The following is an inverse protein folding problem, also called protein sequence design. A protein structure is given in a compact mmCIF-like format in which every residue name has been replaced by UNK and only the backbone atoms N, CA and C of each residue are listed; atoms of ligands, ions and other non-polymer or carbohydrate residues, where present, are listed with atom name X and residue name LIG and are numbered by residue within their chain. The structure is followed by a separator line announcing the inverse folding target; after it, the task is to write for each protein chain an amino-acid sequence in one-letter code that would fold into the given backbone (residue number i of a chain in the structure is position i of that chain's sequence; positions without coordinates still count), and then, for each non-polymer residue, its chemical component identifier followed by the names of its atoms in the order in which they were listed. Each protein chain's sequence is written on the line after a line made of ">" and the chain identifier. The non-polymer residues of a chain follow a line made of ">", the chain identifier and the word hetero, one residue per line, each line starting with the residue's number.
data_IF_242887115738
#
_entry.id   IF_242887115738
#
_cell.length_a   1.000
_cell.length_b   1.000
_cell.length_c   1.000
_cell.angle_alpha   90.00
_cell.angle_beta   90.00
_cell.angle_gamma   90.00
#
_symmetry.space_group_name_H-M   'P 1'
#
loop_
_entity.id
_entity.type
_entity.pdbx_description
1 polymer ?
#
# COMPACT_ATOMS: atom_id res chain seq x y z
N UNK A 1 28.90 7.29 10.27
CA UNK A 1 27.80 7.17 11.17
C UNK A 1 26.76 8.68 11.35
N UNK A 2 25.76 9.10 10.11
CA UNK A 2 25.10 9.85 10.37
C UNK A 2 23.50 9.37 9.30
N UNK A 3 23.97 8.22 9.42
CA UNK A 3 22.55 7.59 8.75
C UNK A 3 21.26 7.25 9.02
N UNK A 4 21.13 7.40 10.39
CA UNK A 4 19.73 7.21 10.83
C UNK A 4 18.97 8.71 11.32
N UNK A 5 18.46 9.03 10.32
CA UNK A 5 17.82 9.93 9.95
C UNK A 5 16.52 10.26 10.71
N UNK A 6 16.70 11.14 12.07
CA UNK A 6 15.77 11.38 12.61
C UNK A 6 14.45 12.30 11.92
N UNK A 7 14.12 11.98 11.12
CA UNK A 7 13.29 13.03 10.31
C UNK A 7 12.28 13.74 11.12
N UNK A 8 12.04 12.41 12.11
CA UNK A 8 10.41 13.00 13.12
C UNK A 8 11.18 14.29 14.44
N UNK A 9 12.29 14.18 14.48
CA UNK A 9 12.69 15.46 15.74
C UNK A 9 13.21 16.48 15.00
N UNK A 10 13.54 16.51 14.15
CA UNK A 10 13.70 17.93 13.30
C UNK A 10 12.76 19.01 13.34
N UNK A 11 11.46 18.56 13.11
CA UNK A 11 10.08 19.47 12.64
C UNK A 11 9.22 19.97 14.25
N UNK A 12 9.80 21.14 14.48
CA UNK A 12 9.68 21.90 15.86
C UNK A 12 8.08 22.21 15.38
N UNK A 13 7.26 21.35 15.30
CA UNK A 13 5.79 21.56 15.33
C UNK A 13 5.21 20.80 16.68
N UNK A 14 3.88 21.18 16.73
CA UNK A 14 3.43 21.16 18.26
C UNK A 14 2.93 19.15 17.82
N UNK A 15 3.91 18.62 18.98
CA UNK A 15 3.74 16.95 18.33
C UNK A 15 2.88 16.25 19.02
N UNK A 16 1.98 16.13 18.26
CA UNK A 16 1.00 15.14 18.36
C UNK A 16 1.30 13.91 19.18
N UNK A 17 0.07 13.70 20.14
CA UNK A 17 0.59 12.94 21.64
C UNK A 17 0.93 11.92 21.28
N UNK A 18 0.16 11.64 20.30
CA UNK A 18 0.34 10.08 19.51
C UNK A 18 2.54 9.83 18.48
N UNK A 19 2.86 11.20 18.62
CA UNK A 19 4.11 10.94 18.23
C UNK A 19 5.42 11.07 19.52
N UNK A 20 4.67 11.55 21.04
CA UNK A 20 5.57 11.50 21.75
C UNK A 20 5.82 9.69 22.41
N UNK A 21 4.62 9.04 21.88
CA UNK A 21 4.53 7.81 22.58
C UNK A 21 5.36 6.67 21.85
N UNK A 22 5.86 7.25 20.52
CA UNK A 22 7.05 6.64 19.67
C UNK A 22 7.90 6.01 20.44
N UNK A 23 8.25 5.05 20.71
CA UNK A 23 9.72 4.60 20.88
C UNK A 23 10.67 4.53 19.90
N UNK A 24 12.10 5.25 20.58
CA UNK A 24 12.87 5.42 19.76
C UNK A 24 13.54 4.36 18.98
N UNK A 25 14.50 4.59 17.59
CA UNK A 25 14.89 3.48 17.27
C UNK A 25 15.73 2.48 18.02
N UNK A 26 16.41 2.91 18.83
CA UNK A 26 17.30 2.07 19.70
C UNK A 26 16.48 1.18 20.72
N UNK A 27 15.22 1.73 21.22
CA UNK A 27 14.76 0.88 22.42
C UNK A 27 13.66 -0.03 22.11
N UNK A 28 13.64 -0.32 20.56
CA UNK A 28 13.15 -1.68 20.31
C UNK A 28 13.85 -2.85 20.03
N UNK A 29 14.25 -3.23 21.19
CA UNK A 29 14.91 -4.61 21.67
C UNK A 29 13.83 -5.23 21.36
N UNK A 30 12.38 -5.37 21.72
CA UNK A 30 12.15 -6.77 21.95
C UNK A 30 11.41 -6.48 20.53
N UNK A 31 10.76 -7.78 20.69
CA UNK A 31 9.70 -8.40 19.73
C UNK A 31 8.30 -7.40 19.68
N UNK A 32 7.59 -7.45 21.34
CA UNK A 32 6.83 -7.15 22.09
C UNK A 32 6.68 -5.69 21.53
N UNK A 33 7.82 -4.81 21.91
CA UNK A 33 8.24 -3.30 21.59
C UNK A 33 7.87 -2.95 19.78
N UNK A 34 8.34 -3.91 19.41
CA UNK A 34 8.38 -3.44 17.53
C UNK A 34 7.27 -4.06 17.06
N UNK A 35 6.40 -4.89 17.74
CA UNK A 35 4.87 -4.46 17.40
C UNK A 35 4.13 -4.02 18.07
N UNK A 36 4.39 -3.60 19.24
CA UNK A 36 3.90 -2.31 19.83
C UNK A 36 3.64 -0.77 18.54
N UNK A 37 4.89 -0.99 18.73
CA UNK A 37 5.39 0.34 17.58
C UNK A 37 4.60 0.17 16.26
N UNK A 38 4.73 -1.02 15.68
CA UNK A 38 3.78 -0.99 14.46
C UNK A 38 2.25 -0.33 14.80
N UNK A 39 1.55 -0.66 15.84
CA UNK A 39 0.57 -0.54 15.57
C UNK A 39 0.39 1.16 15.71
N UNK A 40 0.76 1.85 17.07
CA UNK A 40 0.93 2.97 16.77
C UNK A 40 1.58 3.85 15.68
N UNK A 41 2.46 3.76 14.81
CA UNK A 41 3.10 4.09 13.33
C UNK A 41 1.54 4.10 12.71
N UNK A 42 0.68 2.75 12.55
CA UNK A 42 -0.42 3.02 11.68
C UNK A 42 -1.34 3.49 12.51
N UNK A 43 -1.60 3.89 13.78
CA UNK A 43 -2.04 4.97 14.30
C UNK A 43 -1.51 6.57 13.79
N UNK A 44 -0.26 6.81 13.45
CA UNK A 44 -0.27 7.90 13.48
C UNK A 44 -0.62 8.20 12.04
N UNK A 45 -0.30 7.13 11.47
CA UNK A 45 -0.57 7.11 9.58
C UNK A 45 -1.82 7.57 9.48
N UNK A 46 -2.78 6.91 10.20
CA UNK A 46 -4.67 7.43 10.14
C UNK A 46 -4.17 8.70 10.19
N UNK A 47 -3.97 9.38 11.02
CA UNK A 47 -3.57 10.61 12.07
C UNK A 47 -2.89 11.78 10.61
N UNK A 48 -2.46 11.48 9.64
CA UNK A 48 -2.24 11.90 8.91
C UNK A 48 -3.05 12.44 8.04
N UNK A 49 -3.48 10.78 7.49
CA UNK A 49 -4.54 10.68 6.17
C UNK A 49 -5.51 11.99 6.81
N UNK A 50 -6.46 11.69 7.96
CA UNK A 50 -7.55 12.61 8.66
C UNK A 50 -6.57 13.72 8.78
N UNK A 51 -5.85 14.32 9.06
CA UNK A 51 -5.14 15.59 9.31
C UNK A 51 -5.24 16.48 7.57
N UNK A 52 -5.14 15.94 6.64
CA UNK A 52 -5.43 16.31 5.52
C UNK A 52 -6.76 15.90 4.75
N UNK A 53 -7.61 15.23 5.21
CA UNK A 53 -9.09 14.61 4.87
C UNK A 53 -9.31 16.19 5.48
N UNK A 54 -8.72 17.21 6.68
CA UNK A 54 -9.78 18.05 7.44
C UNK A 54 -9.33 19.61 6.01
N UNK A 55 -7.54 19.22 5.77
CA UNK A 55 -7.54 20.42 5.43
C UNK A 55 -8.17 20.03 3.62
N UNK A 56 -8.23 18.96 3.28
CA UNK A 56 -9.16 18.66 1.76
C UNK A 56 -10.48 18.70 1.78
N UNK A 57 -11.49 18.81 2.57
CA UNK A 57 -12.45 19.30 2.79
C UNK A 57 -12.94 21.11 3.41
N UNK A 58 -12.06 21.38 3.65
CA UNK A 58 -11.73 22.98 3.80
C UNK A 58 -11.88 23.30 2.25
N UNK A 59 -10.52 22.71 1.76
CA UNK A 59 -10.27 23.56 0.24
C UNK A 59 -11.70 22.76 -0.64
N UNK A 60 -12.73 22.14 -0.40
CA UNK A 60 -14.00 21.98 -1.11
C UNK A 60 -14.93 22.87 -0.57
N UNK A 61 -15.20 23.28 0.84
CA UNK A 61 -15.57 24.28 1.03
C UNK A 61 -15.55 26.06 0.45
N UNK A 62 -14.32 26.12 0.49
CA UNK A 62 -13.57 27.22 -0.39
C UNK A 62 -14.12 27.51 -1.88
N UNK A 63 -13.88 26.25 -2.57
CA UNK A 63 -14.29 25.86 -4.01
C UNK A 63 -15.82 26.61 -3.90
N UNK A 64 -16.72 26.06 -3.40
CA UNK A 64 -17.96 25.95 -3.32
C UNK A 64 -18.60 27.81 -3.42
N UNK A 65 -17.88 28.36 -2.37
CA UNK A 65 -17.90 29.66 -1.99
C UNK A 65 -17.46 30.39 -3.21
N UNK A 66 -16.21 30.03 -3.58
CA UNK A 66 -15.90 30.69 -5.10
C UNK A 66 -16.93 30.67 -6.36
N UNK A 67 -16.76 29.07 -6.39
CA UNK A 67 -18.29 28.98 -7.54
C UNK A 67 -19.21 29.56 -7.35
N UNK A 68 -19.80 29.93 -5.87
CA UNK A 68 -20.79 30.80 -5.83
C UNK A 68 -20.92 31.58 -6.38
N UNK A 69 -19.59 32.68 -5.88
CA UNK A 69 -19.50 34.32 -6.02
C UNK A 69 -19.28 34.65 -7.41
N UNK A 70 -18.59 33.26 -8.40
CA UNK A 70 -18.13 33.54 -9.45
C UNK A 70 -19.90 33.19 -10.09
N UNK A 71 -21.04 32.25 -9.83
CA UNK A 71 -21.90 32.62 -10.64
C UNK A 71 -22.66 34.27 -10.09
N UNK A 72 -22.50 34.83 -9.07
CA UNK A 72 -23.30 35.64 -8.78
C UNK A 72 -23.18 36.48 -9.85
N UNK A 73 -21.79 36.70 -9.85
CA UNK A 73 -20.93 37.55 -10.71
C UNK A 73 -21.40 37.46 -12.08
N UNK A 74 -21.33 36.39 -12.63
CA UNK A 74 -22.04 35.89 -14.34
C UNK A 74 -23.32 36.39 -14.77
N UNK A 75 -24.17 36.12 -13.85
CA UNK A 75 -25.91 36.24 -13.06
C UNK A 75 -26.02 37.63 -13.73
N UNK A 76 -25.07 38.85 -12.75
CA UNK A 76 -25.01 39.79 -13.64
C UNK A 76 -24.42 40.52 -14.48
N UNK A 77 -23.72 39.60 -14.98
CA UNK A 77 -22.88 40.04 -16.08
C UNK A 77 -24.23 39.66 -17.67
N UNK A 78 -24.94 38.76 -17.89
CA UNK A 78 -26.21 38.24 -18.45
C UNK A 78 -26.69 39.11 -18.18
N UNK A 79 -27.45 40.19 -16.63
CA UNK A 79 -28.05 41.23 -16.81
C UNK A 79 -27.87 42.44 -17.74
N UNK A 80 -26.65 42.41 -17.81
CA UNK A 80 -26.04 43.45 -18.10
C UNK A 80 -25.93 43.25 -19.86
N UNK A 81 -25.59 42.07 -20.02
CA UNK A 81 -25.63 42.04 -21.55
C UNK A 81 -27.36 41.80 -22.47
N UNK A 82 -28.14 41.22 -21.63
CA UNK A 82 -29.41 41.87 -21.70
C UNK A 82 -30.33 43.25 -21.64
N UNK A 83 -29.49 43.98 -21.39
CA UNK A 83 -29.96 45.62 -20.70
C UNK A 83 -28.32 45.87 -22.63
N UNK A 84 -27.89 45.63 -23.03
CA UNK A 84 -27.03 46.17 -23.92
C UNK A 84 -27.67 45.48 -25.05
N UNK A 85 -28.51 44.41 -24.83
CA UNK A 85 -29.01 43.34 -26.31
C UNK A 85 -27.63 43.09 -26.87
N UNK A 86 -27.07 42.57 -26.58
CA UNK A 86 -25.51 42.22 -27.33
C UNK A 86 -25.87 40.46 -26.74
N UNK A 87 -25.78 39.49 -28.01
CA UNK A 87 -25.62 38.00 -27.49
C UNK A 87 -24.67 37.65 -27.16
N UNK A 88 -23.71 37.66 -26.47
CA UNK A 88 -22.43 36.90 -25.79
C UNK A 88 -23.02 35.78 -24.46
N UNK A 89 -21.94 34.71 -25.28
CA UNK A 89 -22.23 33.56 -24.83
C UNK A 89 -21.46 33.23 -23.61
N UNK A 90 -21.98 33.39 -22.56
CA UNK A 90 -20.75 33.60 -21.00
C UNK A 90 -20.52 31.80 -20.61
N UNK A 91 -19.73 31.31 -20.67
CA UNK A 91 -19.57 30.90 -19.86
C UNK A 91 -20.03 29.92 -18.23
N UNK A 92 -20.64 28.61 -18.07
CA UNK A 92 -20.61 28.41 -16.97
C UNK A 92 -19.71 27.73 -16.27
N UNK A 93 -19.63 28.07 -14.85
CA UNK A 93 -18.13 27.39 -13.62
C UNK A 93 -19.66 26.02 -13.69
N UNK A 94 -18.99 24.90 -14.12
CA UNK A 94 -19.29 23.95 -13.82
C UNK A 94 -18.38 22.38 -12.91
N UNK A 95 -18.85 21.55 -11.89
CA UNK A 95 -17.81 20.48 -11.45
C UNK A 95 -17.52 20.00 -12.26
N UNK A 96 -16.59 19.11 -12.64
CA UNK A 96 -16.46 18.09 -13.35
C UNK A 96 -17.27 16.74 -12.93
N UNK A 97 -17.41 15.83 -13.76
CA UNK A 97 -17.73 14.23 -13.30
C UNK A 97 -16.81 13.41 -12.13
N UNK A 98 -15.92 13.95 -12.45
CA UNK A 98 -14.71 13.07 -11.56
C UNK A 98 -14.70 13.83 -9.88
N UNK A 99 -15.31 14.54 -9.65
CA UNK A 99 -15.20 15.87 -8.53
C UNK A 99 -16.15 15.12 -7.44
N UNK A 100 -17.31 14.34 -8.01
CA UNK A 100 -18.33 13.74 -7.11
C UNK A 100 -17.88 12.35 -7.02
N UNK A 101 -17.34 11.54 -5.95
CA UNK A 101 -17.20 10.47 -5.34
C UNK A 101 -17.76 9.48 -6.10
N UNK A 102 -19.68 9.88 -5.74
CA UNK A 102 -20.46 9.26 -6.07
C UNK A 102 -20.59 9.15 -7.83
N UNK A 103 -20.26 9.43 -8.86
CA UNK A 103 -20.20 9.37 -9.95
C UNK A 103 -20.21 7.82 -10.41
N UNK A 104 -18.71 7.37 -9.74
CA UNK A 104 -18.43 6.59 -9.90
C UNK A 104 -19.33 5.37 -9.50
N UNK A 105 -20.73 5.36 -9.08
CA UNK A 105 -21.36 4.51 -8.29
C UNK A 105 -22.93 4.71 -9.32
N UNK A 106 -22.83 5.89 -9.97
CA UNK A 106 -23.92 5.73 -11.12
C UNK A 106 -23.96 5.10 -12.19
N UNK A 107 -24.26 4.72 -12.98
CA UNK A 107 -24.92 4.27 -14.18
C UNK A 107 -25.18 4.79 -14.79
N UNK A 108 -25.37 5.43 -16.05
CA UNK A 108 -25.79 6.52 -17.00
C UNK A 108 -26.47 5.06 -17.60
N UNK A 109 -27.67 6.06 -18.46
CA UNK A 109 -28.31 4.88 -19.02
C UNK A 109 -28.04 4.39 -20.04
N UNK A 110 -27.25 5.50 -21.03
CA UNK A 110 -26.32 5.66 -22.00
C UNK A 110 -25.42 4.39 -21.91
N UNK A 111 -24.89 3.69 -21.09
CA UNK A 111 -23.79 2.91 -20.63
C UNK A 111 -24.69 0.80 -20.53
N UNK A 112 -25.81 1.56 -20.42
CA UNK A 112 -26.41 -0.31 -20.54
C UNK A 112 -27.17 -0.23 -22.38
N UNK A 113 -26.51 -0.65 -22.81
CA UNK A 113 -27.21 -1.41 -23.87
C UNK A 113 -27.95 -2.18 -24.28
N UNK A 114 -29.05 -2.85 -23.32
CA UNK A 114 -29.41 -3.52 -23.39
C UNK A 114 -31.10 -2.56 -23.32
N UNK A 115 -31.94 -2.51 -23.94
CA UNK A 115 -33.41 -1.96 -23.78
C UNK A 115 -34.42 -2.83 -22.44
N UNK A 116 -34.55 -1.96 -21.86
CA UNK A 116 -35.13 -2.16 -20.38
C UNK A 116 -36.57 -2.80 -20.89
N UNK A 117 -36.67 -4.13 -20.62
CA UNK A 117 -37.87 -4.45 -21.01
C UNK A 117 -39.10 -4.27 -19.71
N UNK A 118 -40.06 -3.57 -20.28
CA UNK A 118 -41.17 -2.93 -20.26
C UNK A 118 -42.45 -4.43 -20.16
N UNK A 119 -43.21 -4.05 -19.08
CA UNK A 119 -44.46 -5.59 -19.10
C UNK A 119 -45.44 -4.93 -19.55
N UNK A 120 -46.11 -5.92 -20.32
CA UNK A 120 -47.79 -4.82 -21.13
C UNK A 120 -48.38 -3.88 -19.88
N UNK A 121 -48.46 -4.30 -18.61
CA UNK A 121 -49.12 -3.49 -18.07
C UNK A 121 -48.39 -2.07 -17.79
N UNK A 122 -46.86 -1.97 -17.71
CA UNK A 122 -46.02 -0.91 -17.64
C UNK A 122 -46.45 0.24 -18.79
N UNK A 123 -46.54 -0.22 -19.87
CA UNK A 123 -46.19 0.14 -21.20
C UNK A 123 -47.27 0.98 -21.40
N UNK A 124 -48.87 0.20 -20.99
CA UNK A 124 -50.18 1.13 -20.64
C UNK A 124 -49.83 2.22 -20.15
N UNK A 125 -49.61 1.93 -18.88
CA UNK A 125 -49.32 3.55 -18.35
C UNK A 125 -48.47 4.22 -18.58
N UNK A 126 -47.35 4.28 -19.26
CA UNK A 126 -46.74 5.16 -19.94
C UNK A 126 -47.19 5.55 -20.97
N UNK A 127 -48.02 4.97 -21.94
CA UNK A 127 -48.94 5.51 -23.03
C UNK A 127 -49.88 6.43 -22.41
N UNK A 128 -50.74 6.08 -21.59
CA UNK A 128 -51.97 6.83 -20.65
C UNK A 128 -51.25 7.97 -20.23
N UNK A 129 -50.11 7.95 -19.35
CA UNK A 129 -48.94 8.93 -18.80
C UNK A 129 -48.92 9.77 -20.00
N UNK A 130 -48.12 9.47 -20.79
CA UNK A 130 -47.94 10.35 -22.56
C UNK A 130 -48.99 11.15 -22.97
N UNK A 131 -50.50 10.46 -22.96
CA UNK A 131 -51.21 10.82 -23.70
C UNK A 131 -52.10 11.43 -22.84
N UNK A 132 -51.86 11.87 -21.44
CA UNK A 132 -52.61 12.80 -20.26
C UNK A 132 -51.65 13.86 -20.47
N UNK A 133 -50.55 13.68 -20.81
CA UNK A 133 -49.12 14.91 -21.07
C UNK A 133 -49.69 15.42 -21.94
N UNK A 134 -49.59 15.12 -23.27
CA UNK A 134 -49.90 15.36 -24.65
C UNK A 134 -51.53 16.31 -24.82
N UNK A 135 -52.20 15.64 -23.94
CA UNK A 135 -53.74 16.38 -24.07
C UNK A 135 -54.00 17.79 -23.00
N UNK A 136 -52.73 17.58 -22.12
CA UNK A 136 -52.73 18.84 -21.15
C UNK A 136 -51.56 20.16 -21.50
N UNK A 137 -50.64 19.57 -22.74
CA UNK A 137 -49.41 20.10 -23.77
C UNK A 137 -50.43 20.88 -24.77
N UNK A 138 -51.40 20.24 -25.32
CA UNK A 138 -52.54 20.72 -25.95
C UNK A 138 -53.45 21.73 -25.65
N UNK A 139 -54.45 21.42 -24.48
CA UNK A 139 -54.89 22.90 -23.63
C UNK A 139 -54.25 23.80 -23.21
N UNK A 140 -52.89 23.74 -22.85
CA UNK A 140 -52.30 24.96 -22.68
C UNK A 140 -52.02 25.35 -23.70
N UNK A 141 -51.77 25.02 -24.89
CA UNK A 141 -51.21 25.50 -26.30
C UNK A 141 -52.88 26.52 -26.83
N UNK A 142 -53.75 25.85 -26.51
CA UNK A 142 -55.24 26.25 -26.77
C UNK A 142 -55.85 27.46 -25.85
N UNK A 143 -55.22 27.07 -24.54
CA UNK A 143 -55.55 28.21 -23.95
C UNK A 143 -54.46 29.58 -23.67
N UNK A 144 -53.79 29.73 -24.53
CA UNK A 144 -52.64 30.82 -25.40
C UNK A 144 -53.27 32.04 -25.75
N UNK A 145 -54.61 32.18 -25.45
CA UNK A 145 -55.55 33.24 -26.13
C UNK A 145 -55.28 34.97 -25.20
N UNK A 146 -54.57 34.78 -24.18
CA UNK A 146 -54.20 35.80 -23.55
C UNK A 146 -52.54 35.84 -24.07
N UNK A 147 -51.52 35.28 -24.23
CA UNK A 147 -50.32 35.50 -24.69
C UNK A 147 -50.64 35.81 -26.25
N UNK A 148 -51.78 35.49 -26.84
CA UNK A 148 -51.62 35.54 -28.60
C UNK A 148 -51.96 36.64 -28.53
N UNK A 149 -53.13 37.29 -27.88
CA UNK A 149 -53.70 38.48 -28.18
C UNK A 149 -52.72 39.87 -27.61
N UNK A 150 -52.01 39.41 -26.65
CA UNK A 150 -50.87 40.40 -25.91
C UNK A 150 -49.45 40.50 -27.32
N UNK A 151 -49.36 39.08 -28.07
CA UNK A 151 -48.45 39.19 -28.91
C UNK A 151 -48.82 40.04 -30.22
N UNK A 152 -50.15 39.71 -30.48
CA UNK A 152 -50.71 40.47 -31.82
C UNK A 152 -51.04 42.32 -31.62
N UNK A 153 -51.49 42.30 -30.44
CA UNK A 153 -51.89 43.67 -29.91
C UNK A 153 -50.49 44.67 -29.17
N UNK A 154 -50.13 43.87 -29.02
CA UNK A 154 -48.64 45.18 -28.48
C UNK A 154 -47.55 43.76 -28.48
N UNK A 155 -46.95 43.27 -29.14
CA UNK A 155 -45.50 42.42 -29.25
C UNK A 155 -45.11 41.61 -28.41
N UNK A 156 -46.13 41.59 -27.64
CA UNK A 156 -45.90 40.32 -26.56
C UNK A 156 -45.22 40.40 -24.95
N UNK A 157 -45.18 41.73 -25.00
CA UNK A 157 -44.77 42.71 -23.48
C UNK A 157 -45.35 43.87 -23.66
N UNK A 158 -46.16 43.95 -22.32
CA UNK A 158 -46.71 44.82 -21.56
C UNK A 158 -45.10 45.77 -20.44
N UNK A 159 -44.55 46.27 -21.43
CA UNK A 159 -43.55 47.06 -20.71
C UNK A 159 -44.23 48.55 -20.51
N UNK A 160 -44.53 48.49 -19.17
CA UNK A 160 -45.12 50.06 -18.64
C UNK A 160 -43.88 50.95 -18.40
N UNK A 161 -44.13 52.01 -19.24
CA UNK A 161 -42.89 53.38 -19.08
C UNK A 161 -42.00 53.70 -18.49
N UNK A 162 -42.01 52.66 -17.26
CA UNK A 162 -41.14 52.50 -15.95
C UNK A 162 -40.51 51.57 -16.31
N UNK A 163 -40.37 50.00 -17.13
CA UNK A 163 -39.65 49.12 -17.26
C UNK A 163 -38.96 49.39 -18.19
N UNK A 164 -39.09 50.36 -18.67
CA UNK A 164 -37.55 51.03 -19.88
C UNK A 164 -36.70 50.46 -19.77
N UNK A 165 -35.56 50.09 -19.87
CA UNK A 165 -34.03 50.63 -19.91
C UNK A 165 -33.99 51.77 -20.32
N UNK A 166 -33.04 52.71 -19.65
CA UNK A 166 -32.39 53.84 -19.76
C UNK A 166 -32.10 53.40 -21.60
N UNK A 167 -31.70 52.78 -22.32
CA UNK A 167 -31.13 52.70 -23.64
C UNK A 167 -32.29 52.22 -24.64
N UNK A 168 -33.73 51.70 -23.82
CA UNK A 168 -35.33 51.47 -24.38
C UNK A 168 -36.20 53.00 -24.54
N UNK A 169 -35.40 54.03 -23.82
CA UNK A 169 -36.23 54.84 -24.07
C UNK A 169 -36.31 56.29 -25.33
N UNK A 170 -37.14 55.69 -25.97
CA UNK A 170 -37.33 57.03 -27.09
C UNK A 170 -38.07 58.18 -26.84
N UNK A 171 -38.14 59.04 -27.83
CA UNK A 171 -38.66 60.26 -27.48
C UNK A 171 -39.71 60.45 -28.60
N UNK A 172 -40.90 60.07 -28.55
CA UNK A 172 -42.20 60.45 -29.09
C UNK A 172 -41.59 61.56 -30.29
N UNK A 173 -41.96 61.26 -31.80
CA UNK A 173 -41.91 62.35 -32.82
C UNK A 173 -43.13 62.65 -32.63
N UNK A 174 -44.11 64.25 -32.95
CA UNK A 174 -45.39 64.31 -33.38
C UNK A 174 -45.43 64.31 -34.95
N UNK A 175 -46.38 64.01 -35.45
CA UNK A 175 -46.47 63.31 -36.85
C UNK A 175 -46.49 64.63 -37.74
N UNK A 176 -46.64 65.79 -37.16
CA UNK A 176 -46.05 67.30 -38.31
C UNK A 176 -44.68 67.00 -38.07
N UNK A 177 -43.86 66.56 -37.27
CA UNK A 177 -42.46 66.98 -37.77
C UNK A 177 -42.14 66.43 -38.82
N UNK A 178 -42.44 65.60 -39.21
CA UNK A 178 -42.50 64.46 -40.36
C UNK A 178 -42.81 64.84 -42.12
N UNK A 179 -43.78 65.41 -41.32
CA UNK A 179 -45.05 66.08 -42.93
C UNK A 179 -44.73 67.62 -43.28
N UNK A 180 -43.80 68.27 -42.59
CA UNK A 180 -43.86 69.82 -42.95
C UNK A 180 -42.26 70.05 -43.32
N UNK A 181 -42.11 70.22 -44.41
CA UNK A 181 -40.74 71.20 -44.24
C UNK A 181 -40.38 72.12 -43.69
N UNK A 182 -39.22 72.16 -42.79
CA UNK A 182 -38.79 73.10 -42.05
C UNK A 182 -38.47 74.70 -42.63
N UNK A 183 -39.35 74.84 -44.03
CA UNK A 183 -39.67 76.50 -44.72
C UNK A 183 -40.85 76.69 -44.59
N UNK A 184 -41.64 75.85 -44.02
CA UNK A 184 -43.28 76.23 -44.04
C UNK A 184 -43.69 76.03 -42.65
N UNK A 185 -42.82 76.44 -41.90
CA UNK A 185 -42.89 76.12 -40.49
C UNK A 185 -42.87 77.14 -39.94
N UNK A 186 -44.08 77.75 -38.81
CA UNK A 186 -44.17 78.99 -38.01
C UNK A 186 -43.66 79.15 -37.18
N UNK A 187 -43.06 79.97 -36.38
CA UNK A 187 -42.06 80.37 -35.86
C UNK A 187 -42.10 79.56 -34.15
N UNK A 188 -43.52 79.38 -33.61
CA UNK A 188 -43.82 78.47 -32.77
C UNK A 188 -43.55 77.45 -33.24
N UNK A 189 -43.51 76.57 -34.38
CA UNK A 189 -43.51 74.62 -34.67
C UNK A 189 -41.99 74.93 -34.88
N UNK A 190 -40.74 75.68 -35.43
CA UNK A 190 -39.72 75.61 -35.33
C UNK A 190 -38.83 75.68 -33.84
N UNK A 191 -39.75 76.32 -33.19
CA UNK A 191 -39.01 76.22 -31.67
C UNK A 191 -39.25 75.24 -30.71
N UNK A 192 -40.88 74.35 -31.21
CA UNK A 192 -40.77 72.88 -30.58
C UNK A 192 -40.02 72.22 -31.35
N UNK A 193 -39.56 72.25 -32.77
CA UNK A 193 -39.05 71.17 -33.61
C UNK A 193 -37.25 71.33 -33.21
N UNK A 194 -36.58 72.63 -32.43
CA UNK A 194 -35.75 72.71 -31.96
C UNK A 194 -35.20 72.09 -30.28
N UNK A 195 -36.54 72.53 -29.48
CA UNK A 195 -36.34 71.72 -28.61
C UNK A 195 -36.71 69.79 -28.54
N UNK A 196 -37.63 69.57 -29.59
CA UNK A 196 -37.33 68.15 -29.81
C UNK A 196 -35.92 67.89 -30.03
N UNK A 197 -35.36 68.27 -30.93
CA UNK A 197 -33.69 68.09 -31.34
C UNK A 197 -32.68 67.98 -30.62
N UNK A 198 -32.29 68.60 -29.49
CA UNK A 198 -32.28 69.17 -28.16
C UNK A 198 -32.72 67.73 -26.69
N UNK A 199 -33.76 67.63 -27.21
CA UNK A 199 -34.28 66.36 -26.16
C UNK A 199 -33.66 65.33 -26.61
N UNK A 200 -33.64 65.22 -27.92
CA UNK A 200 -33.36 63.63 -28.87
C UNK A 200 -31.57 63.51 -28.77
N UNK A 201 -31.02 64.80 -29.10
CA UNK A 201 -29.59 65.07 -28.62
C UNK A 201 -28.91 64.07 -27.40
N UNK A 202 -29.73 65.03 -26.28
CA UNK A 202 -29.42 64.94 -24.98
C UNK A 202 -29.68 63.62 -24.17
N UNK A 203 -30.95 62.85 -24.82
CA UNK A 203 -31.35 61.58 -24.68
C UNK A 203 -30.43 60.50 -25.41
N UNK A 204 -29.70 60.83 -26.46
CA UNK A 204 -28.62 60.22 -26.93
C UNK A 204 -27.01 60.09 -26.51
N UNK A 205 -27.04 61.30 -25.74
CA UNK A 205 -26.03 61.45 -25.29
C UNK A 205 -25.65 60.42 -23.52
N UNK A 206 -26.99 60.87 -23.58
CA UNK A 206 -27.10 59.83 -21.83
C UNK A 206 -27.58 58.53 -21.97
N UNK A 207 -27.94 57.48 -22.96
CA UNK A 207 -27.73 56.53 -23.73
C UNK A 207 -26.59 55.98 -23.75
N UNK A 208 -25.29 57.05 -24.32
CA UNK A 208 -23.92 56.57 -24.31
C UNK A 208 -23.33 56.70 -23.43
N UNK A 209 -23.49 57.60 -22.88
CA UNK A 209 -23.28 57.62 -21.03
C UNK A 209 -23.16 56.09 -20.47
N UNK A 210 -24.54 55.63 -20.29
CA UNK A 210 -25.04 54.62 -19.94
C UNK A 210 -24.47 53.72 -20.47
N UNK A 211 -24.35 53.40 -21.99
CA UNK A 211 -23.57 52.13 -22.32
C UNK A 211 -22.41 51.72 -22.16
N UNK A 212 -21.24 53.12 -21.62
CA UNK A 212 -20.04 53.29 -21.48
C UNK A 212 -20.05 53.08 -19.82
N UNK A 213 -20.87 53.42 -19.24
CA UNK A 213 -20.94 53.17 -18.02
C UNK A 213 -21.38 51.13 -17.26
N UNK A 214 -21.80 50.26 -18.26
CA UNK A 214 -22.12 49.08 -18.50
C UNK A 214 -21.27 48.46 -19.08
N UNK A 215 -20.10 48.84 -20.41
CA UNK A 215 -19.35 48.48 -20.62
C UNK A 215 -18.16 48.44 -19.56
N UNK A 216 -17.94 49.42 -18.98
CA UNK A 216 -16.83 49.53 -17.92
C UNK A 216 -17.04 48.17 -16.48
N UNK A 217 -18.29 48.29 -16.16
CA UNK A 217 -18.99 47.25 -15.26
C UNK A 217 -18.63 45.79 -15.90
N UNK A 218 -19.34 45.38 -17.08
CA UNK A 218 -18.95 44.34 -17.56
C UNK A 218 -17.71 43.79 -17.75
N UNK A 219 -16.18 44.83 -18.08
CA UNK A 219 -14.97 45.12 -17.70
C UNK A 219 -14.28 44.37 -16.64
N UNK A 220 -15.00 45.06 -16.10
CA UNK A 220 -15.08 44.84 -14.07
C UNK A 220 -15.20 43.75 -13.75
N UNK A 221 -16.19 43.16 -13.68
CA UNK A 221 -17.04 41.88 -13.23
C UNK A 221 -16.41 40.81 -13.80
N UNK A 222 -16.02 40.84 -15.13
CA UNK A 222 -14.43 39.95 -15.78
C UNK A 222 -13.86 39.58 -15.27
N UNK A 223 -12.50 40.90 -14.83
CA UNK A 223 -11.54 40.76 -14.04
C UNK A 223 -11.70 40.68 -12.67
N UNK A 224 -12.98 40.86 -12.13
CA UNK A 224 -13.00 39.78 -10.81
C UNK A 224 -13.16 38.83 -10.57
N UNK A 225 -13.85 38.14 -11.47
CA UNK A 225 -14.30 36.79 -12.14
C UNK A 225 -12.67 36.18 -12.25
N UNK A 226 -12.08 36.44 -13.22
CA UNK A 226 -10.61 36.14 -13.34
C UNK A 226 -10.21 35.80 -12.15
N UNK A 227 -9.95 37.11 -11.55
CA UNK A 227 -9.09 37.27 -10.53
C UNK A 227 -9.52 36.12 -9.25
N UNK A 228 -10.74 35.69 -9.08
CA UNK A 228 -11.45 34.72 -8.04
C UNK A 228 -10.84 33.19 -8.66
N UNK A 229 -10.73 33.33 -9.82
CA UNK A 229 -10.52 32.06 -10.71
C UNK A 229 -8.91 31.90 -9.73
N UNK A 230 -7.90 32.66 -10.49
CA UNK A 230 -6.97 33.00 -9.98
C UNK A 230 -6.27 32.77 -8.52
N UNK A 231 -7.21 33.03 -7.81
CA UNK A 231 -7.30 33.14 -6.24
C UNK A 231 -7.37 31.34 -5.76
N UNK A 232 -8.01 30.92 -6.39
CA UNK A 232 -8.72 29.37 -6.48
C UNK A 232 -7.68 28.71 -6.65
N UNK A 233 -6.81 28.75 -7.70
CA UNK A 233 -5.87 28.37 -8.39
C UNK A 233 -4.22 28.20 -7.49
N UNK A 234 -4.60 29.44 -6.94
CA UNK A 234 -3.37 29.51 -5.78
C UNK A 234 -3.27 28.62 -4.43
N UNK A 235 -4.40 28.90 -3.95
CA UNK A 235 -5.79 27.49 -2.82
C UNK A 235 -4.86 26.06 -3.51
N UNK A 236 -5.20 25.52 -4.16
CA UNK A 236 -4.96 24.57 -4.65
C UNK A 236 -3.94 23.96 -5.28
N UNK A 237 -3.16 24.96 -5.62
CA UNK A 237 -1.48 24.50 -5.76
C UNK A 237 -1.10 24.40 -4.47
N UNK A 238 -1.26 25.66 -3.25
CA UNK A 238 -0.96 24.93 -1.80
C UNK A 238 -0.93 24.30 -1.67
N UNK A 239 -2.24 23.72 -1.69
CA UNK A 239 -3.15 22.42 -1.11
C UNK A 239 -2.00 20.79 -1.68
N UNK A 240 -1.91 20.69 -2.90
CA UNK A 240 -0.95 19.87 -3.60
C UNK A 240 0.17 19.94 -2.86
N UNK A 241 0.81 20.99 -2.40
CA UNK A 241 1.85 21.01 -2.50
C UNK A 241 1.83 20.02 -0.35
N UNK A 242 1.28 20.89 0.46
CA UNK A 242 0.89 20.23 1.62
C UNK A 242 0.14 18.58 1.19
N UNK A 243 -0.36 18.06 0.16
CA UNK A 243 -0.74 16.72 -0.01
C UNK A 243 0.97 16.01 -0.01
N UNK A 244 1.68 16.55 -1.13
CA UNK A 244 2.98 15.72 -1.30
C UNK A 244 3.62 15.83 0.23
N UNK A 245 3.58 16.73 0.74
CA UNK A 245 4.29 16.74 2.65
C UNK A 245 3.94 15.88 3.31
N UNK A 246 2.32 15.86 3.25
CA UNK A 246 1.39 14.64 4.00
C UNK A 246 1.60 13.10 3.50
N UNK A 247 1.82 13.05 2.15
CA UNK A 247 1.78 11.79 1.69
C UNK A 247 3.48 11.04 1.63
N UNK A 248 4.51 12.06 1.89
CA UNK A 248 5.93 11.67 2.00
C UNK A 248 5.60 11.34 3.73
N UNK A 249 4.93 12.02 4.53
CA UNK A 249 5.03 11.73 5.98
C UNK A 249 4.65 10.50 6.51
N UNK A 250 3.36 10.11 5.64
CA UNK A 250 2.54 9.25 5.42
C UNK A 250 3.14 7.88 4.90
N UNK A 251 4.16 7.84 3.71
CA UNK A 251 4.68 7.03 3.13
C UNK A 251 5.89 6.38 4.15
N UNK A 252 6.54 7.59 4.81
CA UNK A 252 7.74 7.17 5.85
C UNK A 252 7.40 6.19 7.29
N UNK A 253 6.25 6.43 7.85
CA UNK A 253 5.37 5.49 8.20
C UNK A 253 5.39 4.18 7.85
N UNK A 254 4.51 4.40 6.92
CA UNK A 254 4.60 2.99 6.09
C UNK A 254 5.22 2.16 6.14
N UNK A 255 6.60 2.60 5.55
CA UNK A 255 7.82 2.30 5.20
C UNK A 255 8.33 1.70 6.72
N UNK A 256 8.40 2.15 7.59
CA UNK A 256 8.79 2.00 9.24
C UNK A 256 8.35 1.04 9.35
N UNK A 257 6.87 0.70 9.06
CA UNK A 257 5.66 -0.50 9.73
C UNK A 257 6.32 -1.84 8.75
N UNK A 258 6.49 -1.18 7.64
CA UNK A 258 7.09 -2.84 6.80
C UNK A 258 8.88 -3.05 7.31
N UNK A 259 9.63 -2.11 7.78
CA UNK A 259 10.80 -2.43 8.14
C UNK A 259 10.86 -3.47 9.43
N UNK A 260 9.62 -3.17 10.24
CA UNK A 260 9.78 -3.63 11.86
C UNK A 260 8.89 -5.26 11.60
N UNK A 261 8.21 -5.04 10.44
CA UNK A 261 7.61 -6.63 10.35
C UNK A 261 8.59 -7.69 9.74
N UNK A 262 9.48 -6.93 9.14
CA UNK A 262 10.35 -7.91 8.31
C UNK A 262 11.24 -8.12 9.28
N UNK A 263 11.69 -7.43 10.60
CA UNK A 263 12.76 -7.70 11.46
C UNK A 263 12.19 -8.67 12.44
N UNK A 264 10.85 -8.62 12.39
CA UNK A 264 10.05 -9.35 13.12
C UNK A 264 10.22 -11.25 12.56
N UNK A 265 9.48 -10.67 11.21
CA UNK A 265 9.77 -12.02 10.68
C UNK A 265 11.06 -13.22 10.89
N UNK A 266 12.30 -12.12 10.39
CA UNK A 266 13.34 -12.92 10.31
C UNK A 266 13.98 -13.10 12.05
N UNK A 267 13.00 -12.25 12.82
CA UNK A 267 13.53 -13.04 14.38
C UNK A 267 12.56 -14.23 14.51
N UNK A 268 11.70 -14.68 14.03
CA UNK A 268 10.55 -16.02 14.17
C UNK A 268 11.72 -17.02 13.46
N UNK A 269 12.08 -16.85 11.71
CA UNK A 269 12.89 -17.81 11.08
C UNK A 269 14.19 -18.19 11.87
N UNK A 270 15.12 -16.97 12.76
CA UNK A 270 15.98 -17.40 13.61
C UNK A 270 16.01 -18.43 14.63
N UNK A 271 14.26 -18.66 15.15
CA UNK A 271 14.29 -18.83 16.11
C UNK A 271 13.91 -20.10 15.70
N UNK A 272 13.09 -20.87 14.87
CA UNK A 272 12.42 -21.65 13.78
C UNK A 272 14.59 -22.66 13.84
N UNK A 273 14.91 -21.84 12.94
CA UNK A 273 16.35 -22.33 12.87
C UNK A 273 17.17 -22.92 13.90
N UNK A 274 17.16 -22.20 14.89
CA UNK A 274 17.81 -21.94 16.30
C UNK A 274 17.20 -23.61 17.17
N UNK A 275 15.75 -23.54 16.95
CA UNK A 275 15.26 -24.99 17.38
C UNK A 275 15.80 -26.43 17.20
N UNK A 276 16.05 -25.97 15.48
CA UNK A 276 16.38 -27.62 15.20
C UNK A 276 17.51 -27.69 15.44
N UNK A 277 18.63 -26.87 15.15
CA UNK A 277 20.20 -26.94 15.75
C UNK A 277 19.83 -27.61 17.15
N UNK A 278 18.98 -27.19 17.86
CA UNK A 278 19.11 -27.41 19.53
C UNK A 278 18.54 -29.02 19.67
N UNK A 279 17.65 -28.65 18.08
CA UNK A 279 16.93 -30.71 18.51
C UNK A 279 18.05 -31.70 17.84
N UNK A 280 18.97 -31.23 16.88
CA UNK A 280 20.13 -32.19 16.17
C UNK A 280 21.08 -32.19 17.05
N UNK A 281 21.89 -30.98 17.37
CA UNK A 281 22.94 -30.90 18.88
C UNK A 281 21.94 -32.03 20.30
N UNK A 282 20.82 -32.29 20.19
CA UNK A 282 20.25 -33.13 21.06
C UNK A 282 20.25 -34.56 21.35
N UNK A 283 20.06 -34.88 19.54
CA UNK A 283 19.84 -36.19 18.92
C UNK A 283 21.56 -36.62 18.91
N UNK A 284 22.67 -35.93 18.99
CA UNK A 284 24.47 -36.20 18.66
C UNK A 284 24.27 -36.63 20.09
N UNK A 285 23.97 -35.77 20.92
CA UNK A 285 24.02 -36.20 22.08
C UNK A 285 23.99 -37.33 22.59
N UNK A 286 23.15 -37.94 22.98
CA UNK A 286 22.25 -39.00 22.61
C UNK A 286 22.91 -40.51 22.23
N UNK A 287 23.43 -40.25 21.04
CA UNK A 287 23.92 -41.02 20.16
C UNK A 287 25.75 -41.78 20.24
N UNK A 288 25.94 -39.74 20.98
CA UNK A 288 27.40 -39.74 21.35
C UNK A 288 27.66 -40.78 23.11
N UNK A 289 26.38 -40.30 23.77
CA UNK A 289 26.41 -41.14 25.01
C UNK A 289 26.35 -42.66 24.83
N UNK A 290 25.65 -42.49 23.90
CA UNK A 290 24.59 -44.35 23.73
C UNK A 290 26.03 -45.00 23.36
N UNK A 291 27.14 -44.42 22.60
CA UNK A 291 28.25 -44.89 21.98
C UNK A 291 29.13 -44.96 22.66
N UNK A 292 29.67 -44.23 23.41
CA UNK A 292 30.65 -43.98 24.80
C UNK A 292 29.91 -45.38 26.05
N UNK A 293 28.90 -45.51 25.81
CA UNK A 293 28.71 -46.50 27.00
C UNK A 293 29.06 -47.75 26.54
N UNK A 294 28.86 -48.62 24.96
CA UNK A 294 29.00 -48.91 24.16
C UNK A 294 30.88 -49.60 24.48
N UNK A 295 31.59 -48.59 24.48
CA UNK A 295 32.92 -48.49 24.27
C UNK A 295 33.63 -48.76 25.48
N UNK A 296 32.64 -48.09 26.66
CA UNK A 296 33.03 -48.80 27.86
C UNK A 296 32.98 -50.28 28.53
N UNK A 297 31.51 -50.68 27.72
CA UNK A 297 31.27 -52.18 27.95
C UNK A 297 32.43 -53.05 27.10
N UNK A 298 32.72 -52.75 25.91
CA UNK A 298 33.75 -53.24 25.44
C UNK A 298 35.11 -53.15 26.08
N UNK A 299 35.49 -51.84 26.54
CA UNK A 299 36.64 -51.79 27.34
C UNK A 299 36.57 -52.64 28.45
N UNK A 300 35.69 -53.20 28.62
CA UNK A 300 34.84 -54.35 30.39
C UNK A 300 36.04 -55.81 29.72
N UNK A 301 35.12 -55.48 28.51
CA UNK A 301 34.90 -57.27 27.68
C UNK A 301 36.71 -57.70 27.42
N UNK A 302 37.31 -56.11 26.83
CA UNK A 302 38.58 -56.47 26.86
C UNK A 302 39.54 -57.00 27.77
N UNK A 303 39.20 -56.09 28.92
CA UNK A 303 39.96 -56.19 30.24
C UNK A 303 40.08 -57.77 30.84
N UNK A 304 38.12 -57.87 30.94
CA UNK A 304 38.33 -59.59 31.41
C UNK A 304 39.07 -60.71 30.26
N UNK A 305 38.87 -60.51 29.16
CA UNK A 305 39.49 -61.15 28.28
C UNK A 305 41.26 -61.83 28.25
N UNK A 306 41.55 -60.16 28.68
CA UNK A 306 43.14 -60.00 29.07
C UNK A 306 43.28 -60.89 30.33
N UNK A 307 42.41 -60.63 31.23
CA UNK A 307 42.98 -61.00 32.64
C UNK A 307 42.79 -62.69 32.27
N UNK A 308 41.81 -63.40 31.69
CA UNK A 308 41.54 -64.50 31.41
C UNK A 308 42.91 -65.32 31.15
N UNK A 309 43.06 -64.66 29.78
CA UNK A 309 44.35 -64.75 28.93
C UNK A 309 45.69 -64.91 29.67
N UNK A 310 46.29 -63.62 30.46
CA UNK A 310 47.40 -63.71 31.72
C UNK A 310 46.93 -64.60 32.58
N UNK A 311 45.93 -65.20 33.02
CA UNK A 311 45.33 -66.40 34.11
C UNK A 311 45.74 -68.13 33.27
N UNK A 312 45.66 -68.04 31.88
CA UNK A 312 45.54 -69.42 31.53
C UNK A 312 47.31 -69.22 31.27
N UNK A 313 47.99 -68.10 30.68
CA UNK A 313 49.58 -68.26 30.13
C UNK A 313 50.34 -67.95 31.61
N UNK A 314 50.09 -68.05 32.86
CA UNK A 314 50.69 -68.11 34.33
C UNK A 314 50.25 -69.64 34.70
N UNK A 315 48.65 -69.95 34.35
CA UNK A 315 48.67 -71.41 34.94
C UNK A 315 49.80 -72.35 33.73
N UNK A 316 49.40 -71.80 32.52
CA UNK A 316 50.80 -72.83 31.75
C UNK A 316 52.24 -72.85 32.07
N UNK A 317 52.13 -71.52 33.01
CA UNK A 317 54.06 -71.60 33.19
C UNK A 317 53.92 -72.15 34.39
N UNK A 318 52.93 -72.49 35.56
CA UNK A 318 52.99 -73.01 36.34
C UNK A 318 52.86 -74.81 36.26
N UNK A 319 52.58 -74.91 35.29
CA UNK A 319 52.17 -76.72 34.85
C UNK A 319 53.59 -76.83 34.22
N UNK A 320 54.34 -76.01 33.77
CA UNK A 320 55.58 -75.99 32.92
C UNK A 320 56.81 -76.00 34.06
N UNK A 321 56.15 -75.88 35.12
CA UNK A 321 57.60 -75.44 35.93
C UNK A 321 57.49 -76.70 36.39
N UNK A 322 58.94 -77.61 36.94
CA UNK A 322 59.83 -78.80 37.34
C UNK A 322 59.20 -78.87 38.72
N UNK A 323 59.28 -78.08 39.36
CA UNK A 323 58.59 -78.25 40.92
C UNK A 323 56.93 -78.65 40.76
N UNK A 324 56.15 -78.29 40.16
CA UNK A 324 54.94 -78.11 40.13
C UNK A 324 54.49 -79.94 39.95
N UNK A 325 55.58 -79.64 38.76
CA UNK A 325 55.17 -81.12 38.09
C UNK A 325 55.44 -82.41 39.12
N UNK A 326 56.90 -82.38 39.51
CA UNK A 326 57.61 -82.88 40.77
C UNK A 326 56.72 -83.27 41.82
N UNK A 327 56.19 -82.18 42.00
CA UNK A 327 54.93 -82.05 43.45
C UNK A 327 53.72 -83.06 43.12
N UNK A 328 53.29 -82.45 41.83
CA UNK A 328 51.91 -84.12 41.27
C UNK A 328 52.27 -85.25 41.63
N UNK A 329 53.67 -85.36 41.60
CA UNK A 329 54.11 -87.14 41.32
C UNK A 329 54.48 -87.46 43.05
N UNK A 330 54.25 -86.42 43.68
CA UNK A 330 54.84 -87.09 44.92
C UNK A 330 53.68 -87.89 45.55
N UNK A 331 52.67 -88.51 45.46
CA UNK A 331 51.94 -89.22 46.34
C UNK A 331 51.50 -90.38 45.30
N UNK A 332 52.44 -90.73 44.05
CA UNK A 332 51.78 -91.64 43.07
C UNK A 332 52.92 -92.85 43.51
N UNK A 333 53.53 -93.02 44.21
CA UNK A 333 54.77 -93.97 44.67
C UNK A 333 55.85 -93.90 43.57
N UNK A 334 55.70 -93.11 42.48
CA UNK A 334 56.71 -93.40 41.49
C UNK A 334 58.09 -92.93 41.81
N UNK A 335 59.06 -94.24 41.36
CA UNK A 335 60.43 -94.01 41.39
C UNK A 335 60.97 -92.47 40.80
N UNK A 336 62.15 -91.60 41.90
CA UNK A 336 62.38 -90.28 41.28
C UNK A 336 63.20 -90.22 39.79
N UNK A 337 63.46 -91.60 39.10
CA UNK A 337 63.94 -91.67 37.76
C UNK A 337 62.93 -91.55 37.05
N UNK A 338 61.90 -92.29 37.59
CA UNK A 338 61.38 -92.74 36.17
C UNK A 338 60.27 -90.87 35.65
N UNK A 339 59.94 -89.95 37.26
CA UNK A 339 59.44 -88.79 37.74
C UNK A 339 60.17 -87.71 36.53
N UNK A 340 61.37 -88.07 36.43
CA UNK A 340 62.78 -87.06 35.74
C UNK A 340 62.56 -87.67 34.27
N UNK A 341 62.42 -88.93 33.63
CA UNK A 341 62.22 -88.91 32.71
C UNK A 341 60.78 -88.68 31.90
N UNK A 342 59.55 -88.90 32.72
CA UNK A 342 58.49 -88.56 32.27
C UNK A 342 58.85 -86.98 32.19
N UNK A 343 58.94 -85.69 33.15
CA UNK A 343 59.71 -84.54 33.15
C UNK A 343 60.20 -84.27 31.55
N UNK A 344 61.29 -85.42 31.47
CA UNK A 344 62.11 -84.87 30.30
C UNK A 344 61.10 -85.04 28.59
N UNK A 345 60.54 -85.91 28.76
CA UNK A 345 59.04 -86.35 27.90
C UNK A 345 58.11 -85.32 27.88
N UNK A 346 57.74 -84.84 29.10
CA UNK A 346 56.81 -83.56 28.97
C UNK A 346 56.87 -82.20 28.79
N UNK A 347 58.24 -81.97 28.62
CA UNK A 347 59.22 -80.79 28.32
C UNK A 347 59.19 -80.85 26.50
N UNK A 348 59.29 -82.34 26.08
CA UNK A 348 59.64 -82.23 24.74
C UNK A 348 58.61 -82.64 23.95
N UNK A 349 57.06 -82.75 24.53
CA UNK A 349 55.80 -82.71 23.95
C UNK A 349 55.68 -80.99 24.06
N UNK A 350 55.66 -80.33 25.20
CA UNK A 350 55.43 -78.89 24.96
C UNK A 350 56.03 -78.09 24.07
N UNK A 351 57.52 -78.26 23.73
CA UNK A 351 58.35 -77.56 23.13
C UNK A 351 58.18 -78.19 21.39
N UNK A 352 57.04 -78.73 21.43
CA UNK A 352 56.85 -79.37 20.08
C UNK A 352 54.82 -78.78 20.07
N UNK A 353 54.81 -78.45 21.06
CA UNK A 353 53.30 -78.13 20.76
C UNK A 353 53.58 -76.48 20.67
N UNK A 354 54.30 -75.39 20.87
CA UNK A 354 54.76 -74.29 20.49
C UNK A 354 55.26 -73.70 19.32
N UNK A 355 55.18 -75.10 18.35
CA UNK A 355 55.56 -75.00 17.24
C UNK A 355 54.53 -74.93 16.12
N UNK A 356 53.48 -75.67 16.50
CA UNK A 356 52.27 -75.23 15.81
C UNK A 356 51.41 -73.98 15.62
N UNK A 357 51.79 -73.34 17.46
CA UNK A 357 50.58 -72.34 17.57
C UNK A 357 50.77 -71.34 16.81
N UNK A 358 51.74 -71.12 16.65
CA UNK A 358 52.73 -70.03 15.86
C UNK A 358 52.08 -69.53 14.07
N UNK A 359 50.99 -70.72 13.53
CA UNK A 359 50.60 -70.74 12.42
C UNK A 359 48.82 -70.53 12.18
N UNK A 360 48.55 -70.04 13.40
CA UNK A 360 47.30 -69.40 12.84
C UNK A 360 46.63 -68.11 13.74
N UNK A 361 46.79 -66.91 12.78
CA UNK A 361 46.65 -65.45 13.46
C UNK A 361 46.90 -64.55 12.50
N UNK A 362 46.66 -64.84 11.36
CA UNK A 362 46.56 -63.47 10.50
C UNK A 362 45.51 -62.52 10.69
N UNK A 363 45.41 -61.47 10.98
CA UNK A 363 44.50 -60.55 11.00
C UNK A 363 45.04 -59.84 9.59
N UNK A 364 44.20 -59.66 8.65
CA UNK A 364 44.69 -58.59 7.71
C UNK A 364 44.32 -57.09 8.29
N UNK A 365 45.58 -56.37 8.68
CA UNK A 365 45.14 -54.90 8.26
C UNK A 365 45.52 -54.66 6.72
N UNK A 366 44.84 -54.03 6.00
CA UNK A 366 45.14 -53.00 5.27
C UNK A 366 45.97 -51.81 5.70
N UNK A 367 47.32 -51.41 5.57
CA UNK A 367 47.56 -50.16 5.79
C UNK A 367 47.33 -49.59 4.64
N UNK A 368 46.85 -48.64 4.43
CA UNK A 368 46.98 -47.46 3.26
C UNK A 368 47.23 -46.41 3.56
N UNK A 369 48.08 -46.04 3.57
CA UNK A 369 48.88 -44.81 3.50
C UNK A 369 48.25 -43.68 2.77
N UNK A 370 47.94 -42.53 3.30
CA UNK A 370 47.62 -41.91 2.26
C UNK A 370 47.77 -40.40 3.34
N UNK A 371 48.58 -39.27 2.59
CA UNK A 371 49.39 -38.49 3.92
C UNK A 371 48.36 -37.64 4.20
N UNK A 372 48.50 -36.77 5.29
CA UNK A 372 48.00 -35.57 5.57
C UNK A 372 48.36 -34.30 4.88
N UNK A 373 47.48 -33.87 4.19
CA UNK A 373 47.51 -32.30 3.43
C UNK A 373 46.29 -31.58 4.19
N UNK A 374 46.65 -30.83 4.84
CA UNK A 374 45.93 -29.42 5.29
C UNK A 374 45.16 -28.87 4.57
N UNK A 375 44.52 -29.16 4.06
CA UNK A 375 43.79 -28.26 3.35
C UNK A 375 42.09 -27.76 4.01
N UNK A 376 42.36 -26.59 4.55
CA UNK A 376 41.36 -25.58 4.64
C UNK A 376 40.16 -25.94 3.23
N UNK A 377 38.88 -26.44 3.43
CA UNK A 377 38.13 -25.87 2.77
C UNK A 377 36.37 -26.13 3.04
N UNK A 378 36.22 -25.32 3.41
CA UNK A 378 34.55 -25.44 4.11
C UNK A 378 33.48 -26.35 2.93
N UNK A 379 33.97 -26.62 1.95
CA UNK A 379 32.94 -27.18 0.90
C UNK A 379 33.06 -28.71 1.08
N UNK A 380 33.10 -29.38 1.50
CA UNK A 380 33.16 -30.91 1.80
C UNK A 380 31.75 -31.96 2.82
N UNK A 381 31.01 -30.59 3.57
CA UNK A 381 30.05 -31.20 4.30
C UNK A 381 28.91 -31.50 3.32
N UNK A 382 28.69 -30.64 2.12
CA UNK A 382 27.84 -31.09 1.10
C UNK A 382 27.49 -31.84 0.90
N UNK A 383 28.89 -32.66 0.13
CA UNK A 383 28.73 -33.83 -0.34
C UNK A 383 28.80 -35.60 0.01
N UNK A 384 28.64 -35.35 1.16
CA UNK A 384 28.34 -36.66 2.04
C UNK A 384 27.55 -36.92 2.22
N UNK A 385 26.21 -35.86 2.36
CA UNK A 385 24.89 -35.91 2.18
C UNK A 385 24.26 -36.65 1.13
N UNK A 386 24.93 -36.57 -0.14
CA UNK A 386 24.50 -36.99 -1.77
C UNK A 386 24.41 -38.56 -1.50
N UNK A 387 25.19 -39.37 -1.11
CA UNK A 387 25.88 -40.59 -0.83
C UNK A 387 24.36 -41.72 -0.19
N UNK A 388 23.38 -41.25 0.34
CA UNK A 388 22.85 -41.81 1.82
C UNK A 388 21.49 -41.52 0.71
N UNK A 389 21.08 -41.45 -0.44
CA UNK A 389 19.85 -41.31 -0.84
C UNK A 389 18.91 -40.44 -0.65
N UNK A 390 18.84 -39.74 0.07
CA UNK A 390 17.85 -38.67 0.63
C UNK A 390 17.67 -37.55 -0.72
N UNK A 391 16.70 -37.52 -1.18
CA UNK A 391 16.68 -36.25 -1.60
C UNK A 391 16.91 -34.86 -1.10
N UNK A 392 17.40 -33.50 -1.36
CA UNK A 392 17.57 -32.22 -1.30
C UNK A 392 16.36 -31.69 -0.64
N UNK A 393 15.53 -32.01 0.08
CA UNK A 393 14.80 -31.43 1.21
C UNK A 393 14.23 -29.96 0.87
N UNK A 394 13.82 -29.52 0.33
CA UNK A 394 13.19 -28.16 0.02
C UNK A 394 12.67 -27.64 1.35
N UNK A 395 13.91 -26.21 1.43
CA UNK A 395 13.88 -25.57 2.55
C UNK A 395 12.34 -25.12 2.47
N UNK A 396 11.29 -24.98 1.56
CA UNK A 396 10.20 -24.66 1.46
C UNK A 396 9.27 -25.48 0.92
N UNK A 397 8.56 -26.13 1.65
CA UNK A 397 7.62 -26.73 1.53
C UNK A 397 6.28 -26.23 1.37
N UNK A 398 6.13 -25.47 1.84
CA UNK A 398 4.37 -24.68 1.83
C UNK A 398 4.66 -23.33 1.05
N UNK A 399 5.34 -23.80 0.00
CA UNK A 399 4.83 -22.50 -0.96
C UNK A 399 5.06 -22.98 -2.33
N UNK A 400 4.17 -24.19 -2.45
CA UNK A 400 3.04 -24.67 -3.59
C UNK A 400 1.84 -24.96 -3.30
#
# INVERSE_FOLDING_TARGET
>A
EAYIVNWWAAEQQPVSDGKQLLYQPFELLSNSRRRLQVHLLQSLSAEFRADFNQLFEKCQEDKKQIMDQIKEKITRIRSILREQQTEEEVPEPQNRDFEDPEFVLHVKDSEISVEKWLSPEERKQLAEAAAREEERLRALRENDAGTRALQQMMGGTLKTKKDLSALERTVDKEPWMDQIPEEEMTDLQRQAFKEFQEKEKALLEEQDKYRKQLDTDLKRLRSEVQELSQQFESILKELSHKRFAHDAKFFCQELYCVRLQLALLQSVEDQQFLRQCHHDVGEIQVRLTGAEAKLDDFRGDVGAARERQDERVRHEKEVSSATHFRQQFAQSGLEPEAITALLQIFRRRQGGRNRQSIVGGTSPEPGRKSGVREATDMTGLAAAAAAEGWPPRDPYPDLG
#
